data_IF_021400577620
#
_entry.id   IF_021400577620
#
_cell.length_a   1.000
_cell.length_b   1.000
_cell.length_c   1.000
_cell.angle_alpha   90.00
_cell.angle_beta   90.00
_cell.angle_gamma   90.00
#
_symmetry.space_group_name_H-M   'P 1'
#
loop_
_entity.id
_entity.type
_entity.pdbx_description
1 polymer ?
#
# COMPACT_ATOMS: atom_id res chain seq x y z
N UNK A 1 -15.93 -35.30 -57.69
CA UNK A 1 -16.19 -33.74 -56.58
C UNK A 1 -15.34 -34.19 -55.47
N UNK A 2 -14.25 -33.55 -55.37
CA UNK A 2 -13.45 -33.53 -54.16
C UNK A 2 -12.71 -32.35 -54.75
N UNK A 3 -12.81 -31.00 -54.52
CA UNK A 3 -11.80 -30.15 -54.63
C UNK A 3 -12.14 -28.95 -53.60
N UNK A 4 -12.20 -28.48 -52.74
CA UNK A 4 -11.91 -27.09 -52.40
C UNK A 4 -11.30 -27.22 -50.92
N UNK A 5 -10.55 -26.87 -50.42
CA UNK A 5 -10.05 -26.45 -49.28
C UNK A 5 -8.56 -26.74 -48.66
N UNK A 6 -7.63 -25.99 -49.91
CA UNK A 6 -6.50 -25.27 -49.59
C UNK A 6 -6.40 -24.04 -48.80
N UNK A 7 -6.24 -24.00 -47.57
CA UNK A 7 -5.71 -23.57 -46.18
C UNK A 7 -4.00 -22.86 -47.24
N UNK A 8 -4.14 -21.18 -47.48
CA UNK A 8 -2.64 -20.75 -47.26
C UNK A 8 -2.15 -20.85 -46.54
N UNK A 9 -0.44 -20.88 -46.53
CA UNK A 9 0.45 -21.05 -45.85
C UNK A 9 1.00 -19.52 -45.42
N UNK A 10 0.79 -19.75 -44.05
CA UNK A 10 1.69 -18.51 -42.95
C UNK A 10 2.81 -18.75 -43.43
N UNK A 11 3.60 -17.24 -43.83
CA UNK A 11 4.89 -17.29 -44.31
C UNK A 11 5.78 -16.89 -42.71
N UNK A 12 6.53 -17.10 -42.04
CA UNK A 12 7.55 -16.72 -41.57
C UNK A 12 7.77 -18.12 -40.13
N UNK A 13 8.17 -19.12 -40.29
CA UNK A 13 8.70 -19.64 -39.24
C UNK A 13 10.58 -19.32 -38.70
N UNK A 14 10.28 -18.40 -37.63
CA UNK A 14 11.42 -17.83 -36.85
C UNK A 14 11.90 -19.01 -35.91
N UNK A 15 12.95 -19.30 -36.69
CA UNK A 15 13.94 -21.02 -35.98
C UNK A 15 14.29 -19.99 -34.51
N UNK A 16 13.83 -20.79 -33.49
CA UNK A 16 14.72 -20.07 -32.43
C UNK A 16 16.39 -20.38 -32.65
N UNK A 17 16.92 -19.75 -32.27
CA UNK A 17 18.12 -19.42 -32.09
C UNK A 17 18.61 -19.75 -30.72
N UNK A 18 19.40 -20.46 -30.67
CA UNK A 18 20.46 -21.03 -29.75
C UNK A 18 21.21 -20.09 -28.60
N UNK A 19 20.21 -19.68 -27.25
CA UNK A 19 21.09 -18.82 -26.49
C UNK A 19 22.50 -19.83 -25.82
N UNK A 20 23.86 -19.32 -26.04
CA UNK A 20 24.22 -19.69 -25.42
C UNK A 20 24.87 -19.30 -23.97
N UNK A 21 24.44 -20.52 -23.25
CA UNK A 21 24.72 -19.67 -21.56
C UNK A 21 26.24 -19.73 -21.57
N UNK A 22 26.30 -18.20 -21.06
CA UNK A 22 28.12 -18.25 -21.01
C UNK A 22 27.78 -18.20 -19.61
N UNK A 23 28.89 -19.13 -19.16
CA UNK A 23 29.19 -19.83 -17.76
C UNK A 23 29.60 -18.62 -16.99
N UNK A 24 28.78 -18.17 -16.43
CA UNK A 24 29.30 -16.82 -15.24
C UNK A 24 30.29 -17.97 -13.69
N UNK A 25 31.87 -17.84 -14.07
CA UNK A 25 32.44 -17.87 -13.10
C UNK A 25 31.94 -16.83 -11.58
N UNK A 26 31.99 -18.04 -10.58
CA UNK A 26 32.02 -17.11 -9.03
C UNK A 26 33.11 -16.06 -8.75
N UNK A 27 33.10 -14.96 -8.86
CA UNK A 27 33.98 -13.65 -8.64
C UNK A 27 34.27 -13.84 -7.19
N UNK A 28 35.45 -13.90 -6.73
CA UNK A 28 35.83 -13.65 -4.80
C UNK A 28 35.33 -12.18 -5.15
N UNK A 29 34.13 -12.25 -3.88
CA UNK A 29 34.35 -11.52 -2.88
C UNK A 29 35.42 -10.96 -2.21
N UNK A 30 35.89 -9.42 -3.05
CA UNK A 30 37.12 -9.45 -2.00
C UNK A 30 36.07 -8.38 -1.05
N UNK A 31 36.66 -8.95 0.40
CA UNK A 31 36.29 -7.75 1.36
C UNK A 31 36.79 -6.14 0.94
N UNK A 32 35.23 -5.27 0.97
CA UNK A 32 35.87 -4.27 0.96
C UNK A 32 36.04 -3.21 1.65
N UNK A 33 36.71 -2.57 2.13
CA UNK A 33 36.99 -1.88 3.40
C UNK A 33 35.50 -0.76 3.49
N UNK A 34 35.13 -1.00 5.00
CA UNK A 34 34.40 0.02 5.53
C UNK A 34 34.43 1.33 4.84
N UNK A 35 33.73 1.93 4.30
CA UNK A 35 33.25 3.55 3.73
C UNK A 35 32.45 3.85 5.10
N UNK A 36 33.21 4.91 5.66
CA UNK A 36 33.03 4.83 7.23
C UNK A 36 32.11 6.29 6.70
N UNK A 37 30.61 6.57 6.49
CA UNK A 37 29.94 7.61 5.67
C UNK A 37 29.41 8.69 7.10
N UNK A 38 29.47 9.76 7.02
CA UNK A 38 28.99 10.59 7.85
C UNK A 38 27.93 10.36 9.03
N UNK A 39 28.08 10.04 10.17
CA UNK A 39 26.93 9.56 11.09
C UNK A 39 26.01 10.80 11.69
N UNK A 40 24.89 10.80 10.51
CA UNK A 40 23.70 11.70 10.19
C UNK A 40 22.58 11.24 10.39
N UNK A 41 22.56 9.60 9.98
CA UNK A 41 21.44 8.92 9.41
C UNK A 41 20.54 8.94 10.82
N UNK A 42 19.73 9.91 11.00
CA UNK A 42 18.03 9.76 11.46
C UNK A 42 17.61 8.54 11.21
N UNK A 43 17.69 7.23 12.45
CA UNK A 43 17.09 6.23 12.08
C UNK A 43 15.68 6.34 12.10
N UNK A 44 15.03 6.47 11.33
CA UNK A 44 13.67 6.69 11.32
C UNK A 44 12.78 5.20 11.26
N UNK A 45 13.26 4.41 11.66
CA UNK A 45 12.69 2.89 11.77
C UNK A 45 12.69 2.58 13.39
N UNK A 46 13.47 3.45 14.26
CA UNK A 46 13.18 2.79 15.51
C UNK A 46 13.20 3.91 16.75
N UNK A 47 11.78 4.61 16.49
CA UNK A 47 11.82 5.40 17.38
C UNK A 47 11.55 4.26 18.99
N UNK A 48 11.13 3.51 18.78
CA UNK A 48 10.64 2.66 19.72
C UNK A 48 11.58 1.72 20.68
N UNK A 49 12.38 1.63 20.05
CA UNK A 49 13.32 0.19 20.90
C UNK A 49 14.02 1.65 21.95
N UNK A 50 14.16 2.67 21.81
CA UNK A 50 14.69 3.53 22.79
C UNK A 50 13.70 4.49 23.93
N UNK A 51 13.00 3.89 23.19
CA UNK A 51 11.52 4.26 24.12
C UNK A 51 11.09 3.07 25.34
N UNK A 52 10.82 2.18 24.12
CA UNK A 52 10.64 0.71 24.92
C UNK A 52 11.85 0.36 26.31
N UNK A 53 13.34 0.93 25.69
CA UNK A 53 14.38 0.28 26.67
C UNK A 53 13.78 1.67 28.24
N UNK A 54 13.69 2.43 27.58
CA UNK A 54 13.08 3.66 28.77
C UNK A 54 11.97 3.38 29.49
N UNK A 55 11.16 2.63 28.90
CA UNK A 55 10.14 2.27 29.73
C UNK A 55 10.32 1.12 30.59
N UNK A 56 11.23 0.41 29.98
CA UNK A 56 11.79 -0.66 30.78
C UNK A 56 12.22 -0.90 32.37
N UNK A 57 13.68 0.35 31.89
CA UNK A 57 14.27 0.73 32.72
C UNK A 57 13.29 1.06 34.00
N UNK A 58 12.37 2.33 33.50
CA UNK A 58 11.32 2.70 34.65
C UNK A 58 10.57 2.26 34.96
N UNK A 59 9.71 0.82 34.86
CA UNK A 59 9.07 -0.51 35.15
C UNK A 59 9.87 -1.02 36.32
N UNK A 60 11.36 -1.24 35.78
CA UNK A 60 12.29 -2.03 36.80
C UNK A 60 12.64 -1.55 37.98
N UNK A 61 12.27 0.26 38.06
CA UNK A 61 12.79 0.98 39.14
C UNK A 61 11.77 1.43 39.94
N UNK A 62 10.77 1.66 39.20
CA UNK A 62 9.10 1.87 39.83
C UNK A 62 7.89 0.95 39.92
N UNK A 63 7.99 -0.02 39.09
CA UNK A 63 7.08 -1.00 39.29
C UNK A 63 5.75 -0.33 38.21
N UNK A 64 6.02 0.75 37.92
CA UNK A 64 4.42 1.07 37.27
C UNK A 64 5.02 2.13 35.95
N UNK A 65 4.78 2.02 34.87
CA UNK A 65 4.40 2.89 33.49
C UNK A 65 3.58 4.10 33.08
N UNK A 66 4.43 4.71 33.35
CA UNK A 66 3.30 6.20 32.80
C UNK A 66 3.64 6.53 31.20
N UNK A 67 2.71 6.60 31.02
CA UNK A 67 2.65 6.94 29.64
C UNK A 67 1.59 7.92 29.17
N UNK A 68 1.90 9.11 28.27
CA UNK A 68 0.75 10.15 28.11
C UNK A 68 -0.60 9.09 27.10
N UNK A 69 -1.69 9.55 27.84
CA UNK A 69 -3.36 9.16 26.90
C UNK A 69 -3.03 9.30 25.70
N UNK A 70 -2.50 10.36 24.92
CA UNK A 70 -2.49 10.71 23.48
C UNK A 70 -1.39 9.83 23.34
N UNK A 71 -0.38 9.49 23.47
CA UNK A 71 0.80 7.83 23.13
C UNK A 71 -0.15 6.96 23.65
N UNK A 72 -0.92 6.37 24.31
CA UNK A 72 -2.09 5.16 24.06
C UNK A 72 -3.05 5.55 23.16
N UNK A 73 -3.05 6.35 22.86
CA UNK A 73 -4.49 6.62 21.63
C UNK A 73 -3.79 6.49 20.21
N UNK A 74 -2.83 6.75 20.02
CA UNK A 74 -2.26 6.41 18.95
C UNK A 74 -1.35 5.03 18.65
N UNK A 75 -0.82 4.78 20.14
CA UNK A 75 -0.67 3.04 20.05
C UNK A 75 -2.19 2.41 19.47
N UNK A 76 -3.08 2.48 19.88
CA UNK A 76 -4.60 2.26 19.85
C UNK A 76 -4.64 2.11 18.59
N UNK A 77 -4.91 3.03 17.86
CA UNK A 77 -5.44 3.38 16.73
C UNK A 77 -4.34 3.04 15.30
N UNK A 78 -3.29 3.10 15.22
CA UNK A 78 -2.18 2.41 14.66
C UNK A 78 -2.02 0.72 15.14
N UNK A 79 -2.58 0.25 16.09
CA UNK A 79 -2.35 -1.07 16.06
C UNK A 79 -3.79 -1.78 15.48
N UNK A 80 -5.12 -1.02 15.14
CA UNK A 80 -6.32 -1.42 14.90
C UNK A 80 -6.84 -0.42 13.60
N UNK A 81 -6.06 -0.76 12.48
CA UNK A 81 -6.72 -0.06 11.31
C UNK A 81 -7.91 -0.88 10.64
N UNK A 82 -8.95 -1.09 10.47
CA UNK A 82 -9.84 -1.35 9.99
C UNK A 82 -9.90 -1.29 8.62
N UNK A 83 -9.67 -1.50 6.97
CA UNK A 83 -9.94 -0.40 5.85
C UNK A 83 -11.11 -1.48 5.51
N UNK A 84 -11.73 -0.24 4.94
CA UNK A 84 -12.68 -0.49 3.92
C UNK A 84 -12.24 -1.14 2.05
N UNK A 85 -13.10 -1.98 2.10
CA UNK A 85 -13.12 -2.71 0.40
C UNK A 85 -13.65 -2.26 -0.27
N UNK A 86 -12.67 -0.80 -1.23
CA UNK A 86 -13.44 -0.32 -2.04
C UNK A 86 -12.49 -0.74 -3.61
N UNK A 87 -12.83 -1.81 -3.90
CA UNK A 87 -12.13 -2.20 -5.21
C UNK A 87 -12.96 -1.97 -6.39
N UNK A 88 -12.37 -1.24 -7.42
CA UNK A 88 -13.03 -0.51 -8.85
C UNK A 88 -12.44 -1.29 -9.75
N UNK A 89 -11.32 -2.23 -9.76
CA UNK A 89 -10.56 -2.89 -10.84
C UNK A 89 -9.27 -3.44 -10.43
N UNK A 90 -8.48 -3.37 -11.70
CA UNK A 90 -7.37 -4.66 -11.16
C UNK A 90 -6.45 -4.37 -10.10
N UNK A 91 -6.71 -3.23 -9.74
CA UNK A 91 -5.74 -2.75 -8.18
C UNK A 91 -6.51 -3.34 -6.97
N UNK A 92 -7.50 -3.88 -7.27
CA UNK A 92 -8.52 -4.53 -6.21
C UNK A 92 -7.87 -5.99 -5.64
N UNK A 93 -7.27 -6.59 -6.72
CA UNK A 93 -6.85 -7.91 -6.91
C UNK A 93 -5.67 -8.00 -5.58
N UNK A 94 -4.57 -7.10 -6.19
CA UNK A 94 -3.52 -6.45 -4.70
C UNK A 94 -4.09 -6.13 -3.83
N UNK A 95 -5.15 -5.64 -4.00
CA UNK A 95 -5.18 -5.05 -2.68
C UNK A 95 -5.88 -6.68 -1.60
N UNK A 96 -6.40 -7.24 -2.51
CA UNK A 96 -6.88 -8.97 -1.90
C UNK A 96 -5.95 -9.62 -1.33
N UNK A 97 -4.81 -9.26 -2.32
CA UNK A 97 -3.60 -10.23 -2.48
C UNK A 97 -2.70 -9.67 -1.13
N UNK A 98 -2.63 -8.70 -0.74
CA UNK A 98 -2.28 -8.58 0.56
C UNK A 98 -2.26 -8.70 1.80
N UNK A 99 -3.96 -8.97 1.83
CA UNK A 99 -4.48 -9.58 2.94
C UNK A 99 -4.23 -11.46 2.63
N UNK A 100 -3.94 -11.83 1.64
CA UNK A 100 -3.16 -13.22 1.88
C UNK A 100 -2.16 -13.87 2.87
N UNK A 101 -2.40 -15.14 2.85
CA UNK A 101 -1.01 -15.97 3.90
C UNK A 101 0.08 -14.85 3.67
N UNK A 102 0.85 -14.64 2.35
CA UNK A 102 2.15 -14.51 2.00
C UNK A 102 2.61 -13.25 2.61
N UNK A 103 1.78 -12.22 2.66
CA UNK A 103 1.67 -10.46 3.71
C UNK A 103 0.96 -10.16 4.67
N UNK A 104 0.03 -11.09 4.56
CA UNK A 104 -0.47 -11.40 6.00
C UNK A 104 -1.12 -9.69 6.87
N UNK A 105 -1.72 -8.97 6.25
CA UNK A 105 -2.13 -7.32 6.72
C UNK A 105 -2.64 -7.43 8.57
N UNK A 106 -3.32 -8.52 8.71
CA UNK A 106 -3.63 -8.67 9.52
C UNK A 106 -3.01 -8.86 11.11
N UNK A 107 -1.88 -9.23 10.66
CA UNK A 107 -0.77 -9.42 11.85
C UNK A 107 -0.36 -7.84 12.36
N UNK A 108 -0.60 -6.94 11.26
CA UNK A 108 -0.49 -5.32 11.90
C UNK A 108 -1.54 -4.53 12.23
N UNK A 109 -2.55 -5.75 12.74
CA UNK A 109 -3.69 -4.70 12.76
C UNK A 109 -4.63 -4.19 12.17
N UNK A 110 -4.69 -4.80 10.76
CA UNK A 110 -5.03 -4.19 9.44
C UNK A 110 -6.12 -5.05 8.60
N UNK A 111 -7.16 -4.95 9.22
CA UNK A 111 -8.09 -6.34 9.08
C UNK A 111 -9.04 -5.79 7.78
N UNK A 112 -10.07 -6.33 6.66
CA UNK A 112 -11.05 -5.65 5.96
C UNK A 112 -12.34 -5.81 6.54
N UNK A 113 -13.10 -4.74 6.15
CA UNK A 113 -14.62 -4.01 6.68
C UNK A 113 -15.03 -4.09 5.16
N UNK A 114 -16.34 -4.56 5.55
CA UNK A 114 -17.00 -4.02 4.37
C UNK A 114 -17.90 -3.52 4.37
N UNK A 115 -18.40 -2.82 5.88
CA UNK A 115 -19.14 -1.52 5.89
C UNK A 115 -18.46 -0.67 6.23
N UNK A 116 -18.59 0.61 5.79
CA UNK A 116 -18.30 2.06 5.88
C UNK A 116 -18.38 1.97 7.85
N UNK A 117 -19.41 1.87 8.06
CA UNK A 117 -19.18 2.45 9.14
C UNK A 117 -18.77 1.57 10.37
N UNK A 118 -17.84 0.60 10.16
CA UNK A 118 -16.41 -0.12 10.77
C UNK A 118 -15.66 -0.13 10.09
N UNK A 119 -14.84 1.29 9.16
CA UNK A 119 -13.82 1.22 8.66
C UNK A 119 -13.31 2.47 9.04
N UNK A 120 -11.85 2.21 8.94
CA UNK A 120 -11.25 3.49 9.45
C UNK A 120 -10.28 4.25 8.41
N UNK A 121 -10.17 3.02 7.59
CA UNK A 121 -9.28 2.99 6.51
C UNK A 121 -10.15 3.09 5.19
N UNK A 122 -10.14 4.11 4.12
CA UNK A 122 -10.59 3.46 3.04
C UNK A 122 -9.58 3.43 2.03
N UNK A 123 -8.98 2.33 0.99
CA UNK A 123 -8.54 2.05 -0.02
C UNK A 123 -9.07 2.17 -1.16
N UNK A 124 -9.11 2.99 -1.80
CA UNK A 124 -9.69 3.21 -3.54
C UNK A 124 -8.74 2.72 -4.38
N UNK A 125 -9.07 1.48 -4.74
CA UNK A 125 -8.25 0.20 -5.74
C UNK A 125 -9.22 0.37 -7.24
N UNK A 126 -8.10 1.62 -8.02
CA UNK A 126 -8.44 1.28 -9.88
C UNK A 126 -9.25 2.48 -9.42
N UNK A 127 -10.03 1.93 -11.39
CA UNK A 127 -10.29 3.52 -11.90
C UNK A 127 -11.60 4.03 -11.61
N UNK A 128 -11.59 4.67 -10.97
CA UNK A 128 -13.20 5.89 -10.61
C UNK A 128 -13.65 6.52 -11.40
N UNK A 129 -14.75 5.86 -12.00
CA UNK A 129 -15.49 6.32 -12.65
C UNK A 129 -16.40 7.40 -12.71
N UNK A 130 -16.78 8.46 -13.21
CA UNK A 130 -17.94 9.63 -13.27
C UNK A 130 -18.94 9.12 -12.22
N UNK A 131 -19.69 8.04 -13.26
CA UNK A 131 -21.11 7.63 -12.33
C UNK A 131 -21.25 6.87 -10.70
N UNK A 132 -19.49 6.50 -10.65
CA UNK A 132 -19.09 5.64 -9.57
C UNK A 132 -18.64 6.79 -8.52
N UNK A 133 -18.43 8.03 -8.72
CA UNK A 133 -17.96 9.07 -7.85
C UNK A 133 -19.01 9.65 -6.68
N UNK A 134 -20.28 9.54 -7.37
CA UNK A 134 -21.06 9.93 -6.20
C UNK A 134 -21.29 9.12 -5.15
N UNK A 135 -21.13 7.68 -5.43
CA UNK A 135 -21.39 6.05 -4.68
C UNK A 135 -19.68 6.24 -3.61
N UNK A 136 -18.27 6.88 -3.94
CA UNK A 136 -17.40 6.80 -3.19
C UNK A 136 -17.69 7.81 -2.06
N UNK A 137 -17.91 9.37 -2.75
CA UNK A 137 -18.34 9.91 -1.36
C UNK A 137 -19.32 9.63 -0.88
N UNK A 138 -20.70 9.12 -1.07
CA UNK A 138 -21.25 8.24 -0.02
C UNK A 138 -20.73 7.81 1.04
N UNK A 139 -20.33 6.87 0.53
CA UNK A 139 -19.45 5.37 1.25
C UNK A 139 -17.89 6.15 2.24
N UNK A 140 -17.63 7.33 1.63
CA UNK A 140 -16.68 8.27 2.62
C UNK A 140 -17.30 9.08 3.82
N UNK A 141 -18.35 9.52 3.71
CA UNK A 141 -19.25 10.20 4.49
C UNK A 141 -19.92 9.58 5.76
N UNK A 142 -19.99 7.99 5.38
CA UNK A 142 -20.64 7.62 6.13
C UNK A 142 -19.30 6.66 7.03
N UNK A 143 -17.99 6.54 6.74
CA UNK A 143 -17.31 6.55 7.59
C UNK A 143 -16.93 7.28 9.17
N UNK A 144 -16.62 6.61 10.19
CA UNK A 144 -16.63 7.28 11.41
C UNK A 144 -14.94 7.77 11.77
N UNK A 145 -15.14 9.26 11.73
CA UNK A 145 -14.33 10.04 11.84
C UNK A 145 -13.44 9.03 13.58
N UNK A 146 -12.14 9.68 13.75
CA UNK A 146 -11.23 10.07 12.50
C UNK A 146 -11.06 8.65 11.20
N UNK A 147 -11.35 9.28 9.84
CA UNK A 147 -11.05 8.34 8.92
C UNK A 147 -9.75 8.91 7.72
N UNK A 148 -9.40 7.95 7.00
CA UNK A 148 -8.28 8.30 6.11
C UNK A 148 -8.52 7.53 4.79
N UNK A 149 -7.85 7.99 3.82
CA UNK A 149 -8.02 7.41 2.40
C UNK A 149 -6.31 7.22 2.04
N UNK A 150 -6.23 6.27 1.39
CA UNK A 150 -5.00 5.81 0.67
C UNK A 150 -5.50 5.52 -0.61
N UNK A 151 -5.40 6.06 -1.79
CA UNK A 151 -4.99 6.31 -3.29
C UNK A 151 -4.19 5.49 -3.75
N UNK A 152 -5.01 4.21 -4.13
CA UNK A 152 -4.07 2.62 -5.01
C UNK A 152 -4.01 3.00 -6.66
N UNK A 153 -2.69 3.25 -6.97
CA UNK A 153 -2.49 2.84 -8.56
C UNK A 153 -2.55 4.03 -9.13
N UNK A 154 -1.90 4.28 -10.05
CA UNK A 154 -1.92 5.87 -11.27
C UNK A 154 -3.53 5.59 -11.61
N UNK A 155 -4.38 4.96 -11.40
CA UNK A 155 -6.12 5.19 -12.28
C UNK A 155 -6.67 6.04 -10.92
N UNK A 156 -6.11 5.82 -9.41
CA UNK A 156 -6.86 6.53 -8.17
C UNK A 156 -6.41 8.00 -8.35
N UNK A 157 -4.63 7.60 -8.78
CA UNK A 157 -4.14 9.07 -8.18
C UNK A 157 -4.14 10.02 -9.03
N UNK A 158 -4.74 9.83 -10.73
CA UNK A 158 -4.62 10.95 -11.46
C UNK A 158 -5.41 10.45 -12.42
N UNK A 159 -6.33 8.96 -12.76
CA UNK A 159 -6.74 8.68 -14.09
C UNK A 159 -5.99 8.01 -14.59
N UNK A 160 -4.79 7.33 -14.38
CA UNK A 160 -3.75 6.30 -14.77
C UNK A 160 -3.49 6.52 -16.17
N UNK A 161 -4.02 5.62 -17.26
CA UNK A 161 -3.95 5.04 -18.70
C UNK A 161 -5.26 5.62 -19.31
N UNK A 162 -6.44 5.90 -18.44
CA UNK A 162 -7.95 6.62 -19.01
C UNK A 162 -7.73 8.09 -18.59
N UNK A 163 -6.41 8.60 -18.35
CA UNK A 163 -6.70 9.88 -18.16
C UNK A 163 -7.52 10.84 -18.95
N UNK A 164 -7.38 10.27 -19.92
CA UNK A 164 -7.95 11.76 -21.58
C UNK A 164 -9.49 11.00 -21.09
N UNK A 165 -10.10 9.63 -21.08
CA UNK A 165 -11.60 9.02 -21.30
C UNK A 165 -12.25 10.06 -20.43
N UNK A 166 -13.47 10.28 -21.37
CA UNK A 166 -14.57 11.16 -20.60
C UNK A 166 -15.78 10.56 -19.36
N UNK A 167 -15.56 9.40 -19.26
CA UNK A 167 -15.96 8.53 -18.41
C UNK A 167 -15.10 8.33 -16.69
N UNK A 168 -14.07 8.67 -16.24
CA UNK A 168 -13.05 8.39 -15.78
C UNK A 168 -12.59 9.99 -15.00
N UNK A 169 -12.58 10.05 -13.80
CA UNK A 169 -12.40 10.54 -12.60
C UNK A 169 -11.02 11.27 -12.59
N UNK A 170 -10.30 12.16 -13.28
CA UNK A 170 -8.16 12.24 -13.01
C UNK A 170 -8.08 12.64 -11.62
N UNK A 171 -8.40 11.71 -10.73
CA UNK A 171 -8.22 11.40 -9.45
C UNK A 171 -8.89 10.99 -8.57
N UNK A 172 -8.78 10.35 -7.28
CA UNK A 172 -10.07 10.49 -6.44
C UNK A 172 -9.79 11.46 -5.41
N UNK A 173 -8.73 12.33 -5.35
CA UNK A 173 -8.55 13.54 -4.75
C UNK A 173 -9.37 14.24 -4.80
N UNK A 174 -10.28 14.87 -5.91
CA UNK A 174 -11.13 15.53 -6.41
C UNK A 174 -12.66 15.57 -5.81
N UNK A 175 -12.87 14.03 -5.13
CA UNK A 175 -13.67 13.73 -4.74
C UNK A 175 -13.80 13.70 -3.02
N UNK A 176 -12.66 12.93 -2.57
CA UNK A 176 -12.40 12.89 -1.08
C UNK A 176 -10.61 13.07 -0.85
N UNK A 177 -10.81 13.73 0.18
CA UNK A 177 -9.17 13.88 0.70
C UNK A 177 -8.35 12.69 0.94
N UNK A 178 -6.96 12.79 0.10
CA UNK A 178 -6.00 11.55 0.37
C UNK A 178 -5.16 12.15 1.51
N UNK A 179 -4.72 11.30 1.98
CA UNK A 179 -3.80 10.96 2.69
C UNK A 179 -2.17 10.11 2.43
N UNK A 180 -2.44 9.24 1.58
CA UNK A 180 -1.29 8.56 1.13
C UNK A 180 -1.76 7.95 0.18
N UNK A 181 -0.63 8.02 -1.10
CA UNK A 181 -1.19 7.91 -2.78
C UNK A 181 0.11 6.44 -2.78
N UNK A 182 -0.39 5.33 -3.23
CA UNK A 182 0.54 4.29 -4.14
C UNK A 182 0.67 4.43 -5.33
N UNK A 183 2.00 4.26 -5.93
CA UNK A 183 2.00 4.55 -7.78
C UNK A 183 2.31 3.24 -8.26
N UNK A 184 1.98 3.00 -9.18
CA UNK A 184 1.92 1.61 -9.58
C UNK A 184 0.87 1.35 -10.78
N UNK A 185 0.49 0.40 -11.87
CA UNK A 185 -0.58 -0.16 -12.61
C UNK A 185 -0.40 -1.82 -12.88
N UNK A 186 -0.77 -2.80 -11.80
CA UNK A 186 -1.33 -2.07 -10.61
C UNK A 186 0.11 -2.07 -9.61
N UNK A 187 0.06 -1.10 -8.82
CA UNK A 187 1.01 -1.09 -7.72
C UNK A 187 0.87 -3.06 -7.32
N UNK A 188 2.00 -3.19 -6.32
CA UNK A 188 2.85 -5.02 -5.75
C UNK A 188 1.95 -4.86 -4.51
N UNK A 189 1.59 -5.88 -4.14
CA UNK A 189 1.08 -5.49 -2.64
C UNK A 189 2.28 -5.44 -1.54
N UNK A 190 3.68 -5.20 -1.74
CA UNK A 190 4.43 -4.97 -0.68
C UNK A 190 4.14 -3.09 -1.12
N UNK A 191 3.95 -2.62 -2.35
CA UNK A 191 3.74 -0.93 -2.27
C UNK A 191 2.50 -0.84 -1.38
N UNK A 192 1.55 -1.79 -1.47
CA UNK A 192 0.52 -0.62 -0.59
C UNK A 192 0.45 -1.54 0.90
N UNK A 193 1.22 -2.57 1.28
CA UNK A 193 1.65 -2.42 2.63
C UNK A 193 2.80 -1.34 3.36
N UNK A 194 3.48 -1.11 2.49
CA UNK A 194 4.16 0.00 2.45
C UNK A 194 3.27 1.22 2.70
N UNK A 195 2.43 1.83 1.99
CA UNK A 195 1.66 2.69 2.19
C UNK A 195 0.85 2.67 3.48
N UNK A 196 0.61 1.40 3.88
CA UNK A 196 0.04 1.52 5.14
C UNK A 196 0.77 2.08 5.97
N UNK A 197 2.24 1.33 6.38
CA UNK A 197 2.97 1.69 7.24
C UNK A 197 3.16 3.25 7.41
N UNK A 198 2.68 3.63 6.06
CA UNK A 198 3.09 5.38 5.85
C UNK A 198 2.16 6.33 6.35
N UNK A 199 1.10 5.35 6.59
CA UNK A 199 -0.56 6.11 6.96
C UNK A 199 -0.12 5.58 8.59
N UNK A 200 0.36 4.55 9.66
CA UNK A 200 0.33 4.63 10.39
C UNK A 200 1.23 5.35 11.36
N UNK A 201 2.58 5.81 10.30
CA UNK A 201 3.64 6.83 10.52
C UNK A 201 2.68 8.05 10.69
N UNK A 202 2.15 8.32 9.92
CA UNK A 202 1.37 9.65 9.44
C UNK A 202 0.53 9.98 10.93
N UNK A 203 -0.19 8.72 11.14
CA UNK A 203 -0.94 9.16 12.36
C UNK A 203 -0.85 9.46 14.00
N UNK A 204 0.63 8.25 13.71
CA UNK A 204 1.77 8.62 14.61
C UNK A 204 2.17 10.07 15.00
N UNK A 205 2.52 10.55 14.10
CA UNK A 205 3.26 12.25 13.94
C UNK A 205 1.93 13.13 14.25
N UNK A 206 0.87 12.91 13.69
CA UNK A 206 -0.61 14.19 13.63
C UNK A 206 -1.02 14.56 14.75
N UNK A 207 -0.93 13.49 16.05
CA UNK A 207 -1.68 13.46 17.09
C UNK A 207 -3.12 13.00 17.01
N UNK A 208 -3.58 13.28 18.34
CA UNK A 208 -5.10 12.62 18.78
C UNK A 208 -6.09 13.41 17.90
N UNK A 209 -5.88 14.80 18.14
CA UNK A 209 -6.82 15.95 18.45
C UNK A 209 -6.67 16.54 16.63
N UNK A 210 -5.95 16.55 15.86
CA UNK A 210 -5.31 17.38 14.93
C UNK A 210 -5.99 17.00 13.19
N UNK A 211 -7.34 16.86 13.24
CA UNK A 211 -7.64 16.51 12.26
C UNK A 211 -8.77 16.96 11.74
#
# INVERSE_FOLDING_TARGET
>A
MNDMLSTPALPGSVQPGSVQLGSVQPGSVQSGSAISGPSGGTNVLAPNAAFFDSLNAEVSDKGFLIASTEDLFQWARTGSLWWMTFGLACCAVEMIHVSMPRYDMERFGVAPRASPRQSDVMIVAGTLCNKMAPALRKVYDQMSDPKYVISMGSCANGGGYYHYSYSVVRGCDRIVPVDIYVPGCPPTAEALLYGVMQLQRKIRRAGTLAR
#
